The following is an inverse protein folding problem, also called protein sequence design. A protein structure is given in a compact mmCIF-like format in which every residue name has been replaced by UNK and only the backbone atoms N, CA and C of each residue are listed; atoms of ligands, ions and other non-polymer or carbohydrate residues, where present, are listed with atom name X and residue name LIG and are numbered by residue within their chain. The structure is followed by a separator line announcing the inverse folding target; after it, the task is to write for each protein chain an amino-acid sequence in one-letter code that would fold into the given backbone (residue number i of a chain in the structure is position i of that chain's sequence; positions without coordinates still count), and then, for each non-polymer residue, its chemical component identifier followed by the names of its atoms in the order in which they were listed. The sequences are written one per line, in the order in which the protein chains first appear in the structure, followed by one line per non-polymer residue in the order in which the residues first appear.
data_IF_390109643545
#
_entry.id   IF_390109643545
#
_cell.length_a   1.000
_cell.length_b   1.000
_cell.length_c   1.000
_cell.angle_alpha   90.00
_cell.angle_beta   90.00
_cell.angle_gamma   90.00
#
_symmetry.space_group_name_H-M   'P 1'
#
loop_
_entity.id
_entity.type
_entity.pdbx_description
1 polymer ?
#
# COMPACT_ATOMS: atom_id res chain seq x y z
N UNK A 1 -4.00 10.67 -33.38
CA UNK A 1 -2.58 9.42 -32.50
C UNK A 1 -2.21 10.65 -31.41
N UNK A 2 -1.95 10.26 -30.06
CA UNK A 2 -1.18 11.18 -29.56
C UNK A 2 0.30 11.17 -29.70
N UNK A 3 1.38 11.96 -29.43
CA UNK A 3 2.69 11.97 -30.22
C UNK A 3 3.39 11.62 -29.03
N UNK A 4 4.66 11.65 -28.83
CA UNK A 4 5.67 11.61 -27.54
C UNK A 4 5.47 13.16 -26.87
N UNK A 5 5.50 14.43 -27.50
CA UNK A 5 5.43 15.56 -27.34
C UNK A 5 3.92 16.05 -26.67
N UNK A 6 2.81 15.46 -27.13
CA UNK A 6 1.57 15.50 -26.15
C UNK A 6 1.72 14.93 -24.94
N UNK A 7 2.40 14.06 -24.84
CA UNK A 7 2.25 13.11 -23.33
C UNK A 7 3.31 14.23 -22.30
N UNK A 8 4.10 14.84 -23.38
CA UNK A 8 5.07 15.94 -22.60
C UNK A 8 4.10 16.97 -22.33
N UNK A 9 3.21 17.51 -22.75
CA UNK A 9 2.66 18.72 -22.68
C UNK A 9 1.72 18.63 -21.75
N UNK A 10 1.03 17.09 -21.71
CA UNK A 10 -0.02 16.75 -21.01
C UNK A 10 0.79 15.99 -19.16
N UNK A 11 2.15 15.93 -19.50
CA UNK A 11 2.41 15.69 -17.72
C UNK A 11 2.89 16.48 -17.24
N UNK A 12 3.59 18.19 -18.03
CA UNK A 12 3.83 18.97 -17.13
C UNK A 12 2.16 20.03 -16.79
N UNK A 13 1.65 20.11 -17.76
CA UNK A 13 0.02 20.14 -17.10
C UNK A 13 -0.43 19.38 -16.05
N UNK A 14 -0.27 18.56 -15.82
CA UNK A 14 -1.10 17.20 -14.60
C UNK A 14 -0.03 17.88 -13.57
N UNK A 15 1.19 17.80 -14.07
CA UNK A 15 2.39 18.16 -12.35
C UNK A 15 2.15 19.49 -11.77
N UNK A 16 2.18 20.86 -13.02
CA UNK A 16 1.74 22.07 -12.30
C UNK A 16 0.38 22.05 -11.39
N UNK A 17 -0.37 21.38 -12.31
CA UNK A 17 -1.75 20.99 -11.00
C UNK A 17 -1.86 20.86 -10.20
N UNK A 18 -1.05 19.58 -9.74
CA UNK A 18 -1.31 19.35 -8.35
C UNK A 18 -0.18 19.54 -7.79
N UNK A 19 0.71 20.32 -8.11
CA UNK A 19 2.04 21.17 -7.48
C UNK A 19 1.15 22.23 -6.48
N UNK A 20 -0.08 22.65 -7.70
CA UNK A 20 -0.86 23.89 -7.39
C UNK A 20 -1.49 23.64 -5.93
N UNK A 21 -2.54 22.72 -6.45
CA UNK A 21 -3.65 22.05 -5.52
C UNK A 21 -3.17 21.45 -4.50
N UNK A 22 -1.74 20.87 -4.52
CA UNK A 22 -0.98 20.43 -3.36
C UNK A 22 -0.58 22.05 -2.37
N UNK A 23 -0.16 23.16 -3.07
CA UNK A 23 0.21 24.08 -1.91
C UNK A 23 -0.91 24.88 -1.21
N UNK A 24 -2.17 24.77 -2.55
CA UNK A 24 -3.27 25.68 -1.89
C UNK A 24 -3.89 25.11 -0.69
N UNK A 25 -4.01 23.13 -0.79
CA UNK A 25 -4.63 22.65 0.49
C UNK A 25 -3.82 22.48 1.33
N UNK A 26 -2.48 22.70 1.44
CA UNK A 26 -1.34 22.87 2.90
C UNK A 26 -1.60 24.21 3.07
N UNK A 27 -1.57 25.37 2.26
CA UNK A 27 -1.91 26.83 3.19
C UNK A 27 -3.15 26.48 3.69
N UNK A 28 -4.19 26.08 3.31
CA UNK A 28 -5.59 26.01 4.18
C UNK A 28 -5.12 25.64 5.65
N UNK A 29 -4.42 24.91 5.32
CA UNK A 29 -4.03 24.29 7.43
C UNK A 29 -3.41 25.29 8.40
N UNK A 30 -3.18 26.41 7.79
CA UNK A 30 -1.82 27.49 8.73
C UNK A 30 -3.16 28.77 8.48
N UNK A 31 -3.94 28.52 7.34
CA UNK A 31 -4.98 30.24 7.55
C UNK A 31 -6.00 30.02 8.10
N UNK A 32 -6.53 28.58 8.51
CA UNK A 32 -8.01 28.73 8.70
C UNK A 32 -7.78 28.28 10.57
N UNK A 33 -7.92 28.77 11.35
CA UNK A 33 -8.15 28.29 12.88
C UNK A 33 -8.53 27.85 13.10
N UNK A 34 -9.64 27.20 13.04
CA UNK A 34 -10.09 26.21 13.64
C UNK A 34 -10.54 25.08 12.09
N UNK A 35 -9.56 23.80 11.55
CA UNK A 35 -9.54 23.18 10.70
C UNK A 35 -10.35 21.94 11.64
N UNK A 36 -11.42 21.47 11.87
CA UNK A 36 -11.55 19.72 12.32
C UNK A 36 -10.18 18.54 12.33
N UNK A 37 -10.43 18.10 12.84
CA UNK A 37 -8.95 17.19 13.06
C UNK A 37 -9.47 15.85 11.65
N UNK A 38 -10.27 15.64 11.24
CA UNK A 38 -10.52 14.83 10.21
C UNK A 38 -10.68 15.66 8.73
N UNK A 39 -10.84 17.01 8.51
CA UNK A 39 -10.74 18.06 7.49
C UNK A 39 -9.04 17.76 7.44
N UNK A 40 -8.66 18.04 8.22
CA UNK A 40 -7.30 17.96 7.92
C UNK A 40 -6.32 17.05 7.99
N UNK A 41 -7.34 15.61 8.22
CA UNK A 41 -6.47 14.39 8.06
C UNK A 41 -6.75 14.21 6.12
N UNK A 42 -7.94 15.01 5.76
CA UNK A 42 -8.59 14.59 4.48
C UNK A 42 -7.33 15.43 3.76
N UNK A 43 -7.29 17.03 4.22
CA UNK A 43 -6.15 17.48 3.38
C UNK A 43 -4.78 16.81 3.25
N UNK A 44 -3.74 16.65 4.63
CA UNK A 44 -2.89 16.16 4.53
C UNK A 44 -2.71 14.31 3.83
N UNK A 45 -3.83 13.56 3.59
CA UNK A 45 -3.71 12.82 2.63
C UNK A 45 -4.20 12.91 1.33
N UNK A 46 -4.69 13.85 0.78
CA UNK A 46 -4.82 14.41 -0.44
C UNK A 46 -3.67 14.95 -1.00
N UNK A 47 -2.98 16.05 0.04
CA UNK A 47 -1.59 16.76 -0.66
C UNK A 47 -0.56 15.56 -0.67
N UNK A 48 -0.43 14.44 0.23
CA UNK A 48 0.58 13.13 0.35
C UNK A 48 0.57 12.63 -0.79
N UNK A 49 -1.14 11.70 -1.06
CA UNK A 49 -1.26 11.37 -2.18
C UNK A 49 -0.44 11.66 -3.69
N UNK A 50 -1.23 13.54 -3.90
CA UNK A 50 -0.79 14.12 -4.93
C UNK A 50 0.79 14.34 -4.93
N UNK A 51 1.69 14.47 -3.96
CA UNK A 51 3.02 14.70 -3.87
C UNK A 51 3.70 13.20 -4.14
N UNK A 52 3.25 12.15 -4.06
CA UNK A 52 3.67 10.63 -4.36
C UNK A 52 3.07 10.71 -5.70
N UNK A 53 1.93 11.15 -6.58
CA UNK A 53 2.12 10.50 -7.74
C UNK A 53 3.06 11.77 -8.39
N UNK A 54 3.41 12.61 -8.19
CA UNK A 54 4.27 13.53 -8.80
C UNK A 54 5.68 13.52 -8.82
N UNK A 55 6.10 12.61 -7.21
CA UNK A 55 7.78 12.55 -7.11
C UNK A 55 7.93 10.97 -7.59
N UNK A 56 7.22 9.94 -7.77
CA UNK A 56 7.16 9.01 -8.14
C UNK A 56 6.76 8.33 -9.52
N UNK A 57 5.67 8.91 -10.39
CA UNK A 57 4.67 8.08 -11.49
C UNK A 57 5.32 8.79 -12.48
N UNK A 58 4.80 10.56 -12.38
CA UNK A 58 5.22 11.52 -12.89
C UNK A 58 6.90 11.53 -13.48
N UNK A 59 7.52 11.50 -12.39
CA UNK A 59 8.93 11.63 -12.77
C UNK A 59 8.96 10.35 -13.76
N UNK A 60 8.94 8.67 -13.22
CA UNK A 60 9.23 7.89 -14.04
C UNK A 60 8.28 8.22 -15.33
N UNK A 61 6.99 8.33 -15.16
CA UNK A 61 6.55 8.89 -16.53
C UNK A 61 7.21 10.01 -17.52
N UNK A 62 8.17 10.65 -17.33
CA UNK A 62 8.86 12.02 -17.84
C UNK A 62 9.95 11.32 -18.16
N UNK A 63 10.68 10.24 -17.62
CA UNK A 63 11.59 9.45 -17.93
C UNK A 63 11.30 8.64 -19.62
N UNK A 64 9.71 7.92 -19.44
CA UNK A 64 9.16 7.37 -20.45
C UNK A 64 9.55 8.05 -21.79
N UNK A 65 8.62 9.43 -21.33
CA UNK A 65 8.57 10.40 -22.25
C UNK A 65 9.97 10.55 -22.76
N UNK A 66 10.68 11.25 -22.41
CA UNK A 66 12.18 11.59 -22.17
C UNK A 66 13.06 10.49 -23.57
N UNK A 67 12.68 9.18 -22.82
CA UNK A 67 13.10 7.69 -23.99
C UNK A 67 12.44 8.13 -25.44
N UNK A 68 11.41 8.03 -25.49
CA UNK A 68 10.07 8.50 -26.37
C UNK A 68 10.91 9.08 -27.52
N UNK A 69 11.41 10.20 -27.19
CA UNK A 69 11.31 11.58 -27.78
C UNK A 69 12.99 11.45 -28.42
N UNK A 70 13.71 11.23 -27.78
CA UNK A 70 15.56 10.98 -28.02
C UNK A 70 15.57 9.70 -27.59
N UNK A 71 15.01 8.60 -28.82
CA UNK A 71 15.70 6.96 -29.19
C UNK A 71 17.26 7.35 -29.15
N UNK A 72 17.84 6.52 -28.62
CA UNK A 72 19.17 6.22 -28.42
C UNK A 72 19.44 5.00 -29.89
N UNK A 73 20.28 5.36 -30.69
CA UNK A 73 20.92 4.77 -31.44
C UNK A 73 21.32 2.91 -31.48
N UNK A 74 20.84 1.85 -31.50
CA UNK A 74 21.24 0.80 -31.19
C UNK A 74 20.26 0.32 -29.68
N UNK A 75 19.53 0.76 -29.01
CA UNK A 75 18.39 0.23 -27.77
C UNK A 75 18.10 -1.07 -28.31
N UNK A 76 17.92 -1.81 -28.29
CA UNK A 76 17.15 -2.63 -28.00
C UNK A 76 15.55 -2.40 -27.32
N UNK A 77 15.22 -1.52 -26.76
CA UNK A 77 13.80 -1.17 -26.19
C UNK A 77 13.62 -0.03 -26.42
N UNK A 78 13.61 0.39 -27.74
CA UNK A 78 12.73 2.29 -27.00
C UNK A 78 11.57 2.26 -26.74
N UNK A 79 11.33 3.11 -26.26
CA UNK A 79 9.70 3.69 -25.50
C UNK A 79 9.08 3.88 -26.81
N UNK A 80 7.72 3.01 -26.85
CA UNK A 80 6.73 3.05 -28.15
C UNK A 80 5.56 4.08 -27.22
N UNK A 81 4.89 4.70 -28.31
CA UNK A 81 3.57 5.50 -28.09
C UNK A 81 3.00 4.74 -27.51
N UNK A 82 2.58 3.45 -27.55
CA UNK A 82 1.75 2.17 -26.60
C UNK A 82 2.11 2.04 -25.05
N UNK A 83 3.85 1.82 -25.15
CA UNK A 83 4.92 2.17 -23.81
C UNK A 83 3.84 3.53 -22.82
N UNK A 84 3.51 4.77 -23.43
CA UNK A 84 3.15 5.90 -22.70
C UNK A 84 1.83 5.74 -22.58
N UNK A 85 0.76 5.83 -23.39
CA UNK A 85 -0.25 4.75 -23.74
C UNK A 85 -0.61 4.18 -22.24
N UNK A 86 0.02 3.33 -22.18
CA UNK A 86 -0.28 2.31 -20.98
C UNK A 86 -0.16 2.77 -20.02
N UNK A 87 1.60 3.39 -19.75
CA UNK A 87 1.45 3.75 -18.41
C UNK A 87 0.83 5.31 -18.12
N UNK A 88 0.24 6.09 -18.92
CA UNK A 88 -0.74 7.26 -18.38
C UNK A 88 -1.96 6.59 -18.10
N UNK A 89 -2.55 5.38 -18.68
CA UNK A 89 -3.58 5.10 -18.04
C UNK A 89 -3.37 4.24 -16.30
N UNK A 90 -2.55 4.03 -16.00
CA UNK A 90 -2.06 3.80 -14.58
C UNK A 90 -1.72 5.03 -13.87
N UNK A 91 -1.45 5.98 -14.81
CA UNK A 91 -1.17 7.62 -14.19
C UNK A 91 -2.74 8.02 -13.92
N UNK A 92 -3.88 7.67 -14.50
CA UNK A 92 -5.17 8.10 -14.28
C UNK A 92 -5.88 7.81 -13.61
N UNK A 93 -5.78 6.27 -13.51
CA UNK A 93 -6.61 5.96 -12.25
C UNK A 93 -5.81 6.30 -10.84
N UNK A 94 -4.83 6.67 -11.09
CA UNK A 94 -4.69 7.16 -9.30
C UNK A 94 -4.69 8.79 -9.63
N UNK A 95 -5.01 9.62 -10.36
CA UNK A 95 -5.07 10.92 -10.58
C UNK A 95 -6.49 11.02 -10.15
N UNK A 96 -7.51 9.83 -10.57
CA UNK A 96 -8.36 9.68 -10.36
C UNK A 96 -8.84 9.84 -8.98
N UNK A 97 -8.36 8.69 -7.97
CA UNK A 97 -8.33 8.33 -6.57
C UNK A 97 -8.03 9.60 -5.95
N UNK A 98 -6.75 10.76 -6.69
CA UNK A 98 -6.27 11.65 -5.89
C UNK A 98 -7.53 12.44 -6.01
N UNK A 99 -8.01 12.95 -7.09
CA UNK A 99 -8.96 13.92 -7.42
C UNK A 99 -10.32 14.10 -6.84
N UNK A 100 -10.44 12.76 -5.93
CA UNK A 100 -11.65 12.29 -5.21
C UNK A 100 -11.36 12.93 -4.05
N UNK A 101 -10.10 12.76 -3.53
CA UNK A 101 -9.43 13.16 -1.91
C UNK A 101 -9.78 14.47 -1.96
N UNK A 102 -9.45 15.25 -3.20
CA UNK A 102 -9.46 16.80 -3.30
C UNK A 102 -10.95 17.37 -3.02
N UNK A 103 -11.85 16.08 -3.61
CA UNK A 103 -13.34 16.42 -3.46
C UNK A 103 -13.63 16.33 -2.04
N UNK A 104 -13.46 15.78 -1.31
CA UNK A 104 -13.67 15.46 0.18
C UNK A 104 -12.95 16.34 0.70
N UNK A 105 -11.63 17.18 0.25
CA UNK A 105 -11.17 18.84 0.97
C UNK A 105 -12.76 19.58 0.85
N UNK A 106 -13.18 20.30 -0.66
CA UNK A 106 -14.05 20.60 -0.91
C UNK A 106 -14.81 20.60 -0.56
N UNK A 107 -15.35 19.43 0.15
CA UNK A 107 -17.00 19.35 1.02
C UNK A 107 -16.30 20.21 2.12
N UNK A 108 -15.32 19.90 2.48
CA UNK A 108 -15.07 20.11 4.03
C UNK A 108 -15.26 22.15 3.87
N UNK A 109 -14.62 22.27 2.80
CA UNK A 109 -15.17 24.35 2.06
C UNK A 109 -16.14 24.41 1.97
N UNK A 110 -16.98 23.30 1.45
CA UNK A 110 -18.57 24.11 1.25
C UNK A 110 -19.26 24.22 2.49
N UNK A 111 -18.67 23.32 3.22
CA UNK A 111 -19.32 23.22 4.67
C UNK A 111 -18.67 24.20 5.69
N UNK A 112 -18.17 25.02 5.10
CA UNK A 112 -17.43 26.11 6.28
C UNK A 112 -16.42 25.35 7.43
N UNK A 113 -16.32 24.26 7.06
CA UNK A 113 -14.68 23.76 7.97
C UNK A 113 -15.53 22.98 9.40
N UNK A 114 -17.20 22.60 9.31
CA UNK A 114 -17.63 22.36 10.44
C UNK A 114 -17.86 20.93 10.23
N UNK A 115 -17.86 19.97 11.00
CA UNK A 115 -18.08 18.45 11.65
C UNK A 115 -19.85 18.80 11.14
N UNK A 116 -20.00 17.80 9.74
CA UNK A 116 -21.16 17.22 9.52
C UNK A 116 -22.31 16.45 11.04
N UNK A 117 -22.83 17.51 11.57
CA UNK A 117 -23.67 16.60 12.92
C UNK A 117 -24.70 15.50 12.20
N UNK A 118 -24.03 14.44 11.88
CA UNK A 118 -25.45 13.62 11.85
C UNK A 118 -26.27 13.19 12.61
N UNK A 119 -27.44 13.54 12.07
CA UNK A 119 -28.49 13.22 12.73
C UNK A 119 -28.15 11.68 12.87
N UNK A 120 -27.60 11.00 14.37
CA UNK A 120 -28.06 10.25 15.02
C UNK A 120 -27.42 10.02 16.21
N UNK A 121 -28.59 10.50 16.75
CA UNK A 121 -28.41 10.16 18.48
C UNK A 121 -27.19 9.68 18.79
N UNK A 122 -26.31 9.88 20.19
CA UNK A 122 -26.29 9.73 21.44
C UNK A 122 -26.02 7.95 21.34
N UNK A 123 -24.69 7.51 21.86
CA UNK A 123 -24.38 6.83 22.57
C UNK A 123 -22.66 6.66 22.65
N UNK A 124 -22.11 6.98 23.41
CA UNK A 124 -19.85 7.02 23.47
C UNK A 124 -20.04 5.60 23.80
N UNK A 125 -19.00 4.98 23.10
CA UNK A 125 -18.03 4.31 23.08
C UNK A 125 -17.09 3.84 22.02
N UNK A 126 -15.58 3.70 23.29
CA UNK A 126 -14.57 4.16 22.32
C UNK A 126 -14.14 2.85 21.47
N UNK A 127 -13.34 3.23 20.51
CA UNK A 127 -12.80 2.31 19.80
C UNK A 127 -11.12 2.66 19.07
N UNK A 128 -10.64 2.11 19.40
CA UNK A 128 -9.13 2.51 19.09
C UNK A 128 -8.69 1.98 17.84
N UNK A 129 -8.70 3.19 17.12
CA UNK A 129 -8.07 3.60 15.71
C UNK A 129 -7.03 2.76 15.46
N UNK A 130 -6.42 1.29 15.54
CA UNK A 130 -5.29 0.76 14.98
C UNK A 130 -5.15 0.56 13.81
N UNK A 131 -4.47 1.75 12.86
CA UNK A 131 -4.15 1.82 11.81
C UNK A 131 -3.26 0.41 11.19
N UNK A 132 -3.53 -0.26 10.15
CA UNK A 132 -2.31 -1.21 9.43
C UNK A 132 -3.12 -1.67 8.62
N UNK A 133 -2.30 -0.42 7.23
CA UNK A 133 -2.59 -0.73 5.69
C UNK A 133 -2.62 -2.61 5.45
N UNK A 134 -2.96 -3.37 4.92
CA UNK A 134 -2.39 -3.88 4.11
C UNK A 134 -3.20 -4.35 2.92
N UNK A 135 -2.28 -3.84 1.71
CA UNK A 135 -2.34 -3.96 -0.39
C UNK A 135 -2.85 -5.43 0.02
N UNK A 136 -3.56 -5.93 -1.19
CA UNK A 136 -3.98 -7.37 -1.69
C UNK A 136 -4.80 -8.38 -1.54
N UNK A 137 -6.13 -8.50 -1.43
CA UNK A 137 -6.57 -9.46 -2.91
C UNK A 137 -7.73 -9.59 -3.43
N UNK A 138 -8.21 -9.36 -4.45
CA UNK A 138 -9.31 -9.30 -5.34
C UNK A 138 -9.94 -10.80 -5.42
N UNK A 139 -11.05 -10.47 -4.73
CA UNK A 139 -12.23 -11.60 -5.33
C UNK A 139 -12.91 -12.52 -4.34
N UNK A 140 -14.02 -12.72 -3.25
CA UNK A 140 -14.96 -13.67 -4.25
C UNK A 140 -16.24 -13.28 -3.66
N UNK A 141 -17.18 -12.82 -5.13
CA UNK A 141 -18.61 -12.95 -4.47
C UNK A 141 -19.60 -13.84 -3.78
N UNK A 142 -20.55 -12.94 -2.81
CA UNK A 142 -21.51 -13.75 -1.84
C UNK A 142 -22.48 -12.40 -1.92
N UNK A 143 -23.83 -12.38 -2.26
CA UNK A 143 -24.70 -11.46 -2.17
C UNK A 143 -24.87 -11.89 -0.63
N UNK A 144 -25.22 -10.93 0.46
CA UNK A 144 -26.53 -10.83 1.59
C UNK A 144 -27.96 -9.81 1.29
N UNK A 145 -28.86 -10.73 1.60
CA UNK A 145 -29.87 -9.76 2.08
C UNK A 145 -29.69 -9.67 3.18
N UNK A 146 -30.46 -8.37 3.60
CA UNK A 146 -30.49 -7.91 5.37
C UNK A 146 -30.72 -8.64 6.10
N UNK A 147 -30.28 -8.38 7.57
CA UNK A 147 -30.97 -8.00 8.69
C UNK A 147 -31.91 -9.52 9.47
N UNK A 148 -31.86 -10.42 9.89
CA UNK A 148 -32.06 -11.37 10.72
C UNK A 148 -31.54 -10.73 11.97
N UNK A 149 -32.36 -10.47 13.56
CA UNK A 149 -31.86 -10.74 14.84
C UNK A 149 -31.63 -12.40 15.20
N UNK A 150 -30.32 -12.60 15.47
CA UNK A 150 -29.91 -14.08 15.96
C UNK A 150 -29.43 -14.20 17.20
N UNK A 151 -30.30 -15.10 18.17
CA UNK A 151 -30.16 -15.26 19.69
C UNK A 151 -28.76 -15.83 20.04
N UNK A 152 -28.83 -15.08 21.01
CA UNK A 152 -27.23 -15.40 21.83
C UNK A 152 -27.08 -16.35 21.90
N UNK A 153 -27.26 -17.38 22.41
CA UNK A 153 -26.92 -18.97 22.72
C UNK A 153 -25.94 -19.15 21.38
N UNK A 154 -26.73 -18.90 20.03
CA UNK A 154 -26.19 -19.47 19.08
C UNK A 154 -24.39 -18.64 18.43
N UNK A 155 -24.42 -17.46 19.17
CA UNK A 155 -23.00 -16.83 19.10
C UNK A 155 -22.45 -16.92 20.05
N UNK A 156 -22.65 -17.57 21.22
CA UNK A 156 -21.69 -18.47 21.79
C UNK A 156 -20.81 -19.61 22.09
N UNK A 157 -21.96 -20.34 20.94
CA UNK A 157 -20.96 -21.94 20.57
C UNK A 157 -20.38 -21.43 19.37
N UNK A 158 -20.55 -20.31 18.30
CA UNK A 158 -19.64 -19.79 17.37
C UNK A 158 -18.08 -19.21 17.94
N UNK A 159 -18.23 -18.72 19.03
CA UNK A 159 -16.93 -18.07 19.55
C UNK A 159 -15.91 -18.76 20.02
N UNK A 160 -16.84 -19.92 20.82
CA UNK A 160 -16.32 -21.11 21.45
C UNK A 160 -15.31 -21.89 20.14
N UNK A 161 -16.09 -22.04 19.28
CA UNK A 161 -15.13 -22.84 18.22
C UNK A 161 -14.46 -22.58 17.00
N UNK A 162 -14.66 -20.98 17.01
CA UNK A 162 -13.34 -19.56 16.92
C UNK A 162 -12.33 -19.93 17.88
N UNK A 163 -12.69 -19.86 19.12
CA UNK A 163 -11.33 -19.69 19.88
C UNK A 163 -10.46 -20.85 20.03
N UNK A 164 -11.28 -21.93 19.76
CA UNK A 164 -10.24 -23.52 19.66
C UNK A 164 -9.37 -23.64 18.62
N UNK A 165 -10.29 -23.13 17.38
CA UNK A 165 -9.44 -23.51 15.90
C UNK A 165 -7.72 -22.34 16.10
N UNK A 166 -8.53 -21.48 16.62
CA UNK A 166 -7.25 -19.91 16.95
C UNK A 166 -6.41 -20.70 18.10
N UNK A 167 -6.58 -21.61 18.93
CA UNK A 167 -5.72 -22.09 20.01
C UNK A 167 -4.86 -23.43 19.29
N UNK A 168 -5.42 -24.22 18.73
CA UNK A 168 -4.64 -25.46 18.13
C UNK A 168 -3.82 -24.32 16.49
N UNK A 169 -4.24 -23.49 16.20
CA UNK A 169 -3.42 -22.92 15.33
C UNK A 169 -1.88 -22.22 15.75
N UNK A 170 -2.12 -21.77 16.87
CA UNK A 170 -0.95 -21.27 17.82
C UNK A 170 -0.23 -22.64 18.35
N UNK A 171 -0.92 -23.09 18.87
CA UNK A 171 0.04 -24.55 19.18
C UNK A 171 1.01 -25.21 17.70
N UNK A 172 0.36 -25.44 17.23
CA UNK A 172 1.42 -26.03 15.64
C UNK A 172 2.46 -25.13 15.58
N UNK A 173 1.83 -23.69 15.13
CA UNK A 173 3.37 -22.97 15.07
C UNK A 173 3.76 -23.41 15.94
N UNK A 174 3.96 -23.38 17.33
CA UNK A 174 4.72 -23.25 18.16
C UNK A 174 5.56 -24.63 18.16
N UNK A 175 5.38 -25.76 18.00
CA UNK A 175 5.85 -26.84 17.84
C UNK A 175 6.45 -27.21 16.32
N UNK A 176 6.09 -26.62 15.18
CA UNK A 176 6.75 -26.58 14.34
C UNK A 176 8.30 -25.21 14.61
N UNK A 177 8.32 -24.20 15.15
CA UNK A 177 8.97 -23.23 15.59
C UNK A 177 10.17 -24.11 16.57
N UNK A 178 9.80 -24.78 17.07
CA UNK A 178 10.66 -25.98 18.22
C UNK A 178 11.17 -26.94 17.49
N UNK A 179 10.72 -27.44 16.95
CA UNK A 179 11.31 -28.99 15.68
C UNK A 179 12.34 -28.14 14.69
N UNK A 180 12.11 -26.62 14.03
CA UNK A 180 12.91 -26.23 13.30
C UNK A 180 13.75 -25.67 13.87
N UNK A 181 13.75 -25.45 15.27
CA UNK A 181 15.55 -25.13 16.31
C UNK A 181 16.02 -25.93 16.71
N UNK A 182 15.48 -27.26 16.76
CA UNK A 182 15.98 -28.42 17.26
C UNK A 182 16.69 -28.72 15.93
N UNK A 183 16.22 -29.06 14.62
CA UNK A 183 16.98 -29.05 13.61
C UNK A 183 17.97 -28.45 13.03
N UNK A 184 18.11 -27.04 13.57
CA UNK A 184 18.85 -26.33 13.44
C UNK A 184 20.13 -26.01 14.28
N UNK A 185 19.40 -26.91 15.61
CA UNK A 185 21.05 -27.30 16.50
C UNK A 185 21.46 -28.62 16.30
N UNK A 186 20.75 -29.28 15.75
CA UNK A 186 21.35 -30.52 15.30
C UNK A 186 22.35 -30.27 14.02
N UNK A 187 21.92 -29.25 13.19
CA UNK A 187 22.68 -29.31 11.72
C UNK A 187 23.96 -28.56 12.29
N UNK A 188 23.92 -27.50 13.27
CA UNK A 188 25.22 -26.99 14.02
C UNK A 188 25.69 -28.09 14.70
N UNK A 189 25.75 -28.82 15.47
CA UNK A 189 26.10 -29.67 16.12
C UNK A 189 27.10 -30.98 14.92
N UNK A 190 26.66 -31.07 13.77
CA UNK A 190 27.17 -31.60 13.08
C UNK A 190 28.76 -30.95 12.05
N UNK A 191 28.04 -29.83 12.02
CA UNK A 191 29.24 -29.28 11.40
C UNK A 191 30.74 -28.78 12.31
N UNK A 192 31.08 -29.27 14.02
CA UNK A 192 31.60 -28.66 14.48
C UNK A 192 32.61 -30.06 14.98
N UNK A 193 32.05 -31.48 14.31
CA UNK A 193 32.73 -32.72 14.33
C UNK A 193 33.79 -33.04 13.19
N UNK A 194 33.60 -32.41 12.08
CA UNK A 194 34.12 -32.30 11.32
C UNK A 194 35.50 -31.68 11.28
N UNK A 195 35.95 -30.76 12.43
CA UNK A 195 37.19 -30.00 12.90
C UNK A 195 37.97 -31.21 13.19
N UNK A 196 37.75 -31.95 13.61
CA UNK A 196 39.18 -32.73 14.42
C UNK A 196 39.25 -33.99 14.20
N UNK A 197 39.19 -34.80 12.77
CA UNK A 197 39.72 -35.36 11.75
C UNK A 197 41.42 -35.39 12.20
N UNK A 198 42.57 -36.54 12.27
CA UNK A 198 43.37 -36.45 12.52
C UNK A 198 44.27 -36.12 11.04
N UNK A 199 44.88 -35.78 10.39
CA UNK A 199 45.44 -35.58 9.05
C UNK A 199 45.83 -37.40 8.79
N UNK A 200 45.52 -37.16 7.62
CA UNK A 200 45.83 -38.60 6.87
C UNK A 200 46.81 -38.36 6.13
N UNK A 201 47.93 -39.04 6.58
CA UNK A 201 49.27 -39.13 5.49
C UNK A 201 49.23 -39.83 4.94
N UNK A 202 49.79 -39.26 3.31
CA UNK A 202 49.33 -39.72 1.95
C UNK A 202 51.01 -40.13 1.76
N UNK A 203 51.53 -41.33 2.12
CA UNK A 203 52.32 -42.10 1.58
C UNK A 203 52.11 -43.10 0.37
N UNK A 204 52.58 -42.32 -0.38
CA UNK A 204 52.84 -42.84 -2.44
C UNK A 204 54.67 -43.04 -2.08
N UNK A 205 54.62 -44.34 -1.96
CA UNK A 205 56.03 -45.08 -1.98
C UNK A 205 56.09 -44.56 -3.92
N UNK A 206 56.73 -43.89 -4.18
CA UNK A 206 58.11 -43.98 -5.09
C UNK A 206 58.40 -45.66 -5.19
N UNK A 207 58.17 -46.39 -6.56
CA UNK A 207 58.96 -46.84 -7.81
C UNK A 207 57.64 -48.22 -8.34
#
# INVERSE_FOLDING_TARGET
MRTGEDFLVLLESVRSRLETSTKQVLAELDEVKSIPEEAASSIRLAAGKAQLLVRKKLSKFDELVKKNLNPIAGDLQPATIDDLEGYWALVEIELNDIDECFQKVNEWRSNGWQLKESPESQDPLLVNSNNNNNIAKKKIVTNRPATVPIDPEVRAKQVEKQKAAAEMRRKALAEAKQKARAAQQAEAATVENDVNAPPRSDVLMVL
#
